data_IF_467385640208
#
_entry.id   IF_467385640208
#
_cell.length_a   1.000
_cell.length_b   1.000
_cell.length_c   1.000
_cell.angle_alpha   90.00
_cell.angle_beta   90.00
_cell.angle_gamma   90.00
#
_symmetry.space_group_name_H-M   'P 1'
#
loop_
_entity.id
_entity.type
_entity.pdbx_description
1 polymer ?
#
# COMPACT_ATOMS: atom_id res chain seq x y z
N UNK A 1 29.95 22.40 -20.76
CA UNK A 1 28.18 22.58 -20.57
C UNK A 1 27.56 21.32 -19.65
N UNK A 2 26.97 20.85 -18.79
CA UNK A 2 26.53 19.79 -18.88
C UNK A 2 25.18 19.81 -18.45
N UNK A 3 24.41 19.20 -19.67
CA UNK A 3 22.74 19.09 -19.04
C UNK A 3 22.70 18.02 -18.77
N UNK A 4 21.70 17.94 -16.90
CA UNK A 4 21.03 17.25 -16.52
C UNK A 4 19.65 16.80 -17.16
N UNK A 5 19.61 15.84 -17.89
CA UNK A 5 18.02 14.99 -17.60
C UNK A 5 17.13 14.50 -16.32
N UNK A 6 16.66 15.05 -15.97
CA UNK A 6 16.14 14.80 -14.27
C UNK A 6 15.13 14.08 -15.62
N UNK A 7 14.84 13.15 -15.64
CA UNK A 7 13.26 12.30 -15.57
C UNK A 7 12.72 12.44 -14.23
N UNK A 8 11.76 13.57 -14.18
CA UNK A 8 10.96 13.46 -12.98
C UNK A 8 9.63 12.12 -13.28
N UNK A 9 9.70 11.51 -12.45
CA UNK A 9 8.40 10.27 -12.87
C UNK A 9 7.49 11.64 -11.75
N UNK A 10 6.48 11.43 -13.19
CA UNK A 10 4.88 12.51 -12.87
C UNK A 10 4.30 12.03 -11.73
N UNK A 11 4.70 12.16 -10.51
CA UNK A 11 4.28 11.75 -9.14
C UNK A 11 3.00 12.79 -9.84
N UNK A 12 1.35 12.19 -9.56
CA UNK A 12 0.44 13.32 -9.17
C UNK A 12 0.41 14.47 -8.21
N UNK A 13 0.18 15.21 -8.90
CA UNK A 13 0.40 16.78 -7.80
C UNK A 13 -0.52 16.61 -6.39
N UNK A 14 -0.90 15.56 -5.83
CA UNK A 14 -1.99 15.07 -4.78
C UNK A 14 -1.11 14.11 -4.15
N UNK A 15 0.16 13.45 -4.45
CA UNK A 15 0.51 12.43 -3.77
C UNK A 15 0.98 12.57 -2.36
N UNK A 16 -0.01 11.86 -1.24
CA UNK A 16 0.21 12.44 0.06
C UNK A 16 1.29 11.30 0.66
N UNK A 17 0.99 10.03 0.19
CA UNK A 17 1.93 9.01 0.55
C UNK A 17 2.96 8.40 -0.41
N UNK A 18 3.89 8.11 -0.33
CA UNK A 18 5.10 7.57 -1.31
C UNK A 18 6.15 6.12 -0.35
N UNK A 19 6.10 5.27 -0.50
CA UNK A 19 7.04 4.43 -0.45
C UNK A 19 7.63 3.78 -1.38
N UNK A 20 8.67 4.24 -1.78
CA UNK A 20 9.49 3.20 -3.17
C UNK A 20 10.38 2.50 -2.74
N UNK A 21 10.50 1.37 -1.38
CA UNK A 21 10.67 0.29 -0.60
C UNK A 21 12.41 0.26 -1.93
N UNK A 22 13.36 1.09 -2.19
CA UNK A 22 14.61 0.70 -2.82
C UNK A 22 15.58 0.99 -1.68
N UNK A 23 15.71 0.01 -0.57
CA UNK A 23 16.61 0.12 0.38
C UNK A 23 16.23 0.51 1.57
N UNK A 24 15.29 1.34 1.94
CA UNK A 24 14.71 2.01 2.47
C UNK A 24 13.31 1.64 2.75
N UNK A 25 12.64 2.17 4.42
CA UNK A 25 10.91 2.37 4.43
C UNK A 25 10.84 3.80 4.44
N UNK A 26 11.54 4.78 3.89
CA UNK A 26 11.66 6.23 3.55
C UNK A 26 9.88 6.85 2.52
N UNK A 27 8.83 7.42 3.56
CA UNK A 27 8.10 8.39 2.64
C UNK A 27 8.69 9.34 1.66
N UNK A 28 8.47 9.21 0.46
CA UNK A 28 8.92 9.88 -0.55
C UNK A 28 7.81 11.08 -1.30
N UNK A 29 6.99 10.95 -0.52
CA UNK A 29 5.46 12.36 -1.16
C UNK A 29 6.45 13.02 -1.21
N UNK A 30 5.66 13.94 -2.30
CA UNK A 30 5.91 15.33 -2.13
C UNK A 30 5.04 16.50 -1.58
N UNK A 31 3.82 15.76 -1.27
CA UNK A 31 2.72 16.81 -0.92
C UNK A 31 1.83 16.22 0.88
N UNK A 32 2.56 15.04 1.07
CA UNK A 32 2.25 14.40 2.28
C UNK A 32 2.62 15.96 3.53
N UNK A 33 1.79 16.23 4.54
CA UNK A 33 1.71 16.72 5.62
C UNK A 33 3.03 17.04 6.90
N UNK A 34 3.79 15.31 6.65
CA UNK A 34 4.16 14.54 7.42
C UNK A 34 5.33 13.71 6.69
N UNK A 35 6.34 12.84 7.17
CA UNK A 35 7.10 12.01 6.72
C UNK A 35 6.40 10.84 7.24
N UNK A 36 5.49 10.04 6.60
CA UNK A 36 5.24 8.70 6.93
C UNK A 36 6.22 7.70 6.87
N UNK A 37 7.06 7.68 7.31
CA UNK A 37 8.37 6.48 7.60
C UNK A 37 7.91 5.62 8.12
N UNK A 38 8.14 4.28 7.19
CA UNK A 38 7.64 2.51 7.79
C UNK A 38 8.76 2.53 8.92
N UNK A 39 8.41 1.38 9.66
CA UNK A 39 9.41 0.74 10.38
C UNK A 39 8.90 -1.06 10.19
N UNK A 40 10.03 -1.75 10.21
CA UNK A 40 10.20 -3.12 10.00
C UNK A 40 9.27 -3.92 11.36
N UNK A 41 8.31 -4.79 11.27
CA UNK A 41 7.84 -5.33 12.08
C UNK A 41 8.40 -7.33 11.57
N UNK A 42 8.58 -7.98 12.24
CA UNK A 42 9.55 -8.92 12.04
C UNK A 42 11.23 -9.02 11.62
N UNK A 43 11.55 -9.80 11.15
CA UNK A 43 12.84 -10.03 9.75
C UNK A 43 12.51 -9.37 8.40
N UNK A 44 12.74 -8.43 7.97
CA UNK A 44 12.36 -8.23 6.46
C UNK A 44 13.69 -8.01 5.39
N UNK A 45 13.33 -8.14 4.50
CA UNK A 45 14.59 -7.94 3.30
C UNK A 45 14.36 -7.21 2.15
N UNK A 46 15.04 -6.56 1.70
CA UNK A 46 15.11 -6.37 0.29
C UNK A 46 15.25 -6.98 -1.10
N UNK A 47 14.69 -6.61 -1.77
CA UNK A 47 15.16 -7.76 -2.68
C UNK A 47 14.86 -7.01 -4.50
N UNK A 48 15.21 -7.74 -5.27
CA UNK A 48 14.85 -6.70 -6.69
C UNK A 48 13.41 -7.19 -6.58
N UNK A 49 12.68 -5.87 -7.11
CA UNK A 49 11.31 -5.76 -7.35
C UNK A 49 10.85 -5.23 -8.85
N UNK A 50 9.51 -5.13 -9.09
CA UNK A 50 8.74 -4.85 -10.42
C UNK A 50 9.68 -3.17 -10.92
N UNK A 51 9.70 -2.28 -9.70
CA UNK A 51 10.97 -1.05 -10.17
C UNK A 51 11.72 -0.92 -8.85
N UNK A 52 13.10 -0.82 -9.17
CA UNK A 52 13.84 -0.73 -8.05
C UNK A 52 14.43 -2.18 -7.50
N UNK A 53 14.26 -1.93 -5.91
CA UNK A 53 13.95 -2.85 -5.07
C UNK A 53 12.84 -3.11 -4.35
N UNK A 54 12.10 -3.83 -4.23
CA UNK A 54 10.99 -4.16 -2.95
C UNK A 54 11.23 -5.29 -1.49
N UNK A 55 10.15 -5.15 -1.14
CA UNK A 55 10.34 -6.16 0.53
C UNK A 55 9.92 -7.52 0.03
N UNK A 56 10.62 -8.62 0.45
CA UNK A 56 9.45 -9.84 0.63
C UNK A 56 9.02 -9.88 2.46
N UNK A 57 7.81 -10.17 2.23
CA UNK A 57 6.99 -10.52 3.21
C UNK A 57 6.16 -11.97 3.17
N UNK A 58 5.87 -12.80 4.09
CA UNK A 58 5.54 -13.99 4.59
C UNK A 58 4.34 -14.17 5.57
N UNK A 59 3.43 -12.77 5.89
CA UNK A 59 2.32 -13.20 6.65
C UNK A 59 2.96 -13.02 8.30
N UNK A 60 4.28 -13.51 8.63
CA UNK A 60 4.98 -13.20 10.09
C UNK A 60 5.06 -12.17 10.21
N UNK A 61 5.88 -10.94 9.12
CA UNK A 61 5.90 -9.86 9.12
C UNK A 61 5.19 -8.93 8.34
N UNK A 62 5.63 -7.35 8.64
CA UNK A 62 5.27 -6.01 7.66
C UNK A 62 5.91 -5.48 8.01
N UNK A 63 5.49 -4.11 7.13
CA UNK A 63 5.64 -2.34 7.66
C UNK A 63 4.57 -1.99 8.05
N UNK A 64 5.11 -1.15 9.43
CA UNK A 64 4.26 -0.54 10.55
C UNK A 64 4.57 0.99 9.73
N UNK A 65 3.33 1.54 9.63
CA UNK A 65 3.38 3.18 10.01
C UNK A 65 2.76 3.77 10.76
N UNK A 66 3.17 5.10 11.32
CA UNK A 66 2.59 5.29 12.19
C UNK A 66 1.08 6.52 11.69
N UNK A 67 0.15 6.41 12.48
CA UNK A 67 -1.21 7.14 11.92
C UNK A 67 -0.66 8.65 11.98
N UNK A 68 -1.12 9.43 10.91
CA UNK A 68 -0.83 10.67 10.40
C UNK A 68 -2.30 11.25 9.71
N UNK A 69 -2.33 12.82 9.82
CA UNK A 69 -3.64 13.64 8.81
C UNK A 69 -3.53 13.03 7.34
N UNK A 70 -2.34 12.78 6.93
CA UNK A 70 -2.28 12.68 5.19
C UNK A 70 -2.91 11.09 5.09
N UNK A 71 -2.96 9.54 5.83
CA UNK A 71 -3.23 8.83 5.63
C UNK A 71 -4.69 8.74 6.53
N UNK A 72 -5.70 9.52 6.29
CA UNK A 72 -6.46 9.92 7.02
C UNK A 72 -7.58 9.61 5.48
N UNK A 73 -8.59 8.68 5.21
CA UNK A 73 -9.41 8.46 4.63
C UNK A 73 -10.89 8.72 5.06
N UNK A 74 -11.28 9.43 6.84
CA UNK A 74 -12.76 9.65 6.51
C UNK A 74 -13.31 11.14 6.26
N UNK A 75 -14.08 10.72 5.54
CA UNK A 75 -14.69 11.67 4.57
C UNK A 75 -14.13 12.58 3.42
N UNK A 76 -12.86 11.77 2.93
CA UNK A 76 -12.11 11.98 1.64
C UNK A 76 -12.61 10.90 0.61
N UNK A 77 -11.71 11.16 -0.64
CA UNK A 77 -11.57 10.46 -1.62
C UNK A 77 -9.92 9.54 -1.56
N UNK A 78 -10.04 8.61 -1.80
CA UNK A 78 -8.73 7.90 -1.78
C UNK A 78 -8.27 6.87 -2.95
N UNK A 79 -7.25 7.73 -3.56
CA UNK A 79 -6.35 6.52 -4.46
C UNK A 79 -5.24 5.62 -3.66
N UNK A 80 -5.34 3.94 -4.40
CA UNK A 80 -4.11 3.37 -4.10
C UNK A 80 -3.76 3.06 -4.88
N UNK A 81 -2.15 2.85 -4.89
CA UNK A 81 -1.49 2.01 -6.33
C UNK A 81 -0.61 1.31 -6.03
N UNK A 82 -0.25 0.09 -6.29
CA UNK A 82 0.99 -0.63 -5.89
C UNK A 82 1.27 -1.66 -7.01
N UNK A 83 2.80 -2.11 -6.73
CA UNK A 83 3.38 -3.21 -7.76
C UNK A 83 3.47 -4.51 -6.05
N UNK A 84 2.89 -5.47 -6.76
CA UNK A 84 2.81 -6.55 -5.47
C UNK A 84 2.99 -7.58 -6.36
N UNK A 85 3.80 -9.08 -5.98
CA UNK A 85 3.58 -10.45 -6.33
C UNK A 85 3.25 -11.22 -5.11
N UNK A 86 2.32 -12.09 -5.57
CA UNK A 86 1.83 -12.86 -4.70
C UNK A 86 2.68 -14.22 -4.54
N UNK A 87 3.57 -15.01 -4.35
CA UNK A 87 3.84 -16.36 -4.54
C UNK A 87 2.68 -17.68 -4.38
N UNK A 88 2.06 -17.44 -3.23
CA UNK A 88 1.11 -18.51 -2.91
C UNK A 88 -0.36 -17.55 -1.85
N UNK A 89 -1.11 -18.26 -2.10
CA UNK A 89 -2.28 -18.09 -1.30
C UNK A 89 -2.66 -18.65 -0.28
N UNK A 90 -1.82 -19.02 0.83
CA UNK A 90 -2.41 -19.72 1.89
C UNK A 90 -3.72 -19.94 2.35
N UNK A 91 -3.76 -18.65 2.69
CA UNK A 91 -4.85 -18.14 3.53
C UNK A 91 -6.04 -17.57 2.85
N UNK A 92 -7.20 -17.77 3.55
CA UNK A 92 -8.36 -17.22 2.56
C UNK A 92 -8.60 -15.76 2.47
N UNK A 93 -7.88 -15.07 3.10
CA UNK A 93 -7.97 -13.77 4.03
C UNK A 93 -6.46 -13.22 3.67
N UNK A 94 -5.70 -12.32 3.24
CA UNK A 94 -4.77 -12.22 3.18
C UNK A 94 -4.76 -10.34 2.70
N UNK A 95 -4.22 -9.80 3.56
CA UNK A 95 -4.04 -8.13 3.39
C UNK A 95 -2.57 -7.04 2.89
N UNK A 96 -2.95 -6.63 1.93
CA UNK A 96 -1.45 -6.32 1.04
C UNK A 96 -1.40 -5.16 2.04
N UNK A 97 -2.45 -4.03 2.39
CA UNK A 97 -2.28 -2.63 3.02
C UNK A 97 -3.45 -2.81 3.56
N UNK A 98 -3.84 -2.14 5.04
CA UNK A 98 -4.77 -1.59 5.91
C UNK A 98 -3.69 -0.36 7.10
N UNK A 99 -4.90 0.74 6.91
CA UNK A 99 -4.75 1.48 7.90
C UNK A 99 -5.49 0.97 9.07
N UNK A 100 -6.73 -0.24 9.29
CA UNK A 100 -7.19 -0.46 10.66
C UNK A 100 -8.85 -0.80 9.93
N UNK A 101 -9.56 -1.37 10.70
CA UNK A 101 -11.14 -1.57 10.63
C UNK A 101 -11.63 -0.57 10.93
N UNK A 102 -13.48 -0.43 10.54
CA UNK A 102 -13.92 0.75 10.93
C UNK A 102 -14.06 1.57 9.74
N UNK A 103 -14.66 2.68 9.36
CA UNK A 103 -14.39 3.88 8.96
C UNK A 103 -12.60 3.96 7.82
N UNK A 104 -12.36 3.00 8.50
CA UNK A 104 -10.87 2.92 7.28
C UNK A 104 -10.88 1.92 6.37
N UNK A 105 -9.45 2.34 5.72
CA UNK A 105 -9.55 1.20 4.40
C UNK A 105 -8.49 0.08 4.49
N UNK A 106 -8.34 -0.82 3.40
CA UNK A 106 -7.75 -2.10 3.01
C UNK A 106 -7.82 -2.49 1.81
N UNK A 107 -6.78 -2.33 1.19
CA UNK A 107 -6.48 -3.70 -0.24
C UNK A 107 -6.04 -4.74 0.45
N UNK A 108 -7.01 -6.20 0.27
CA UNK A 108 -6.79 -7.51 0.31
C UNK A 108 -7.17 -8.44 -0.44
N UNK A 109 -7.01 -9.74 -0.48
CA UNK A 109 -7.71 -11.11 -1.15
C UNK A 109 -9.21 -10.83 -0.36
N UNK A 110 -10.27 -11.44 -1.45
CA UNK A 110 -11.86 -11.52 -1.16
C UNK A 110 -11.84 -12.41 -0.93
N UNK A 111 -12.49 -12.71 0.63
CA UNK A 111 -12.49 -13.87 1.54
C UNK A 111 -13.40 -14.94 0.87
N UNK A 112 -14.28 -14.57 0.00
CA UNK A 112 -15.31 -15.59 -0.36
C UNK A 112 -14.96 -15.77 -2.01
N UNK A 113 -14.51 -14.74 -2.91
CA UNK A 113 -13.97 -14.80 -3.94
C UNK A 113 -12.53 -14.63 -4.20
N UNK A 114 -11.56 -15.81 -3.78
CA UNK A 114 -10.24 -15.88 -3.60
C UNK A 114 -9.56 -16.03 -4.84
N UNK A 115 -10.00 -15.56 -6.27
CA UNK A 115 -9.36 -15.11 -7.74
C UNK A 115 -9.82 -14.07 -7.35
N UNK A 116 -10.31 -12.87 -6.53
CA UNK A 116 -10.10 -11.57 -6.45
C UNK A 116 -9.29 -10.44 -5.39
N UNK A 117 -9.14 -9.46 -6.12
CA UNK A 117 -8.73 -8.59 -4.97
C UNK A 117 -9.86 -7.85 -4.68
N UNK A 118 -10.18 -7.01 -3.28
CA UNK A 118 -11.33 -6.54 -3.37
C UNK A 118 -10.09 -4.83 -2.16
N UNK A 119 -10.58 -3.41 -2.34
CA UNK A 119 -11.06 -2.48 -1.51
C UNK A 119 -12.18 -3.02 -0.84
N UNK A 120 -11.57 -2.22 0.89
CA UNK A 120 -12.68 -2.48 1.89
C UNK A 120 -12.58 -0.99 2.22
N UNK A 121 -13.75 0.00 2.42
CA UNK A 121 -13.62 1.13 2.87
C UNK A 121 -14.98 2.04 3.18
N UNK A 122 -15.16 2.70 3.96
CA UNK A 122 -16.78 3.27 4.31
C UNK A 122 -17.10 2.78 5.12
N UNK A 123 -18.70 3.12 4.93
CA UNK A 123 -19.44 2.57 6.03
C UNK A 123 -19.76 0.93 6.07
N UNK A 124 -18.93 0.37 4.97
CA UNK A 124 -19.29 -1.11 5.21
C UNK A 124 -17.96 -1.87 5.32
N UNK A 125 -18.20 -2.37 6.55
CA UNK A 125 -17.65 -2.77 8.01
C UNK A 125 -17.25 -4.21 7.92
N UNK A 126 -17.69 -4.96 6.89
CA UNK A 126 -17.00 -6.36 6.65
C UNK A 126 -16.72 -6.99 5.18
N UNK A 127 -15.57 -7.42 5.30
CA UNK A 127 -14.62 -8.10 4.11
C UNK A 127 -15.57 -9.37 3.45
N UNK A 128 -16.70 -9.34 3.69
CA UNK A 128 -17.35 -10.64 3.28
C UNK A 128 -18.66 -9.69 2.65
N UNK A 129 -18.73 -8.24 2.44
CA UNK A 129 -19.58 -7.71 1.97
C UNK A 129 -19.59 -6.27 0.77
N UNK A 130 -17.64 -6.81 0.69
CA UNK A 130 -17.31 -5.62 -0.18
C UNK A 130 -17.74 -6.44 -1.94
N UNK A 131 -18.26 -5.28 -2.68
CA UNK A 131 -18.67 -5.56 -4.18
C UNK A 131 -17.33 -5.79 -4.72
N UNK A 132 -17.30 -7.38 -5.07
CA UNK A 132 -16.21 -7.56 -5.98
C UNK A 132 -16.15 -6.84 -7.17
N UNK A 133 -15.15 -6.00 -7.04
CA UNK A 133 -14.51 -4.60 -7.94
C UNK A 133 -13.29 -4.64 -8.50
N UNK A 134 -13.23 -4.98 -9.43
CA UNK A 134 -11.69 -4.52 -10.47
C UNK A 134 -11.42 -5.26 -11.30
N UNK A 135 -12.03 -5.41 -12.37
CA UNK A 135 -11.18 -5.92 -13.61
C UNK A 135 -10.74 -4.67 -13.47
N UNK A 136 -9.06 -4.90 -14.17
CA UNK A 136 -8.57 -3.21 -14.49
C UNK A 136 -8.17 -2.52 -15.78
#
# INVERSE_FOLDING_TARGET
MTVWLAFGSAIHADLVAYWPLDGQLKDAAPFGQINDDGQFVGQVTFKDGRIGQGIVLDGSNHVSIPTSPDLEAGNKNISISAWFRVDAWPERYETLLAKGSGNNYQLARHAVDPDRLAYFGGIQGDPLEAPAGGTV
#
